data_IF_286565789454
#
_entry.id   IF_286565789454
#
_cell.length_a   1.000
_cell.length_b   1.000
_cell.length_c   1.000
_cell.angle_alpha   90.00
_cell.angle_beta   90.00
_cell.angle_gamma   90.00
#
_symmetry.space_group_name_H-M   'P 1'
#
loop_
_entity.id
_entity.type
_entity.pdbx_description
1 polymer ?
#
# COMPACT_ATOMS: atom_id res chain seq x y z
N UNK A 1 -15.09 -5.77 -1.62
CA UNK A 1 -15.24 -4.86 -1.10
C UNK A 1 -16.32 -4.96 0.19
N UNK A 2 -16.55 -5.00 1.38
CA UNK A 2 -17.67 -5.91 2.16
C UNK A 2 -17.70 -4.91 3.27
N UNK A 3 -18.90 -3.99 3.23
CA UNK A 3 -19.09 -3.23 4.06
C UNK A 3 -19.81 -3.98 5.71
N UNK A 4 -20.05 -5.27 5.66
CA UNK A 4 -20.47 -6.09 6.96
C UNK A 4 -19.41 -6.64 7.18
N UNK A 5 -17.61 -6.32 7.42
CA UNK A 5 -16.92 -7.25 8.22
C UNK A 5 -17.00 -6.38 9.20
N UNK A 6 -16.31 -7.17 10.28
CA UNK A 6 -16.47 -7.13 12.14
C UNK A 6 -15.18 -5.64 11.94
N UNK A 7 -15.35 -4.94 13.43
CA UNK A 7 -14.41 -3.98 13.35
C UNK A 7 -13.12 -4.33 13.78
N UNK A 8 -12.89 -5.82 14.63
CA UNK A 8 -11.83 -6.32 14.70
C UNK A 8 -11.44 -6.80 13.17
N UNK A 9 -11.48 -6.78 12.31
CA UNK A 9 -10.70 -7.25 11.09
C UNK A 9 -10.06 -6.14 10.26
N UNK A 10 -10.43 -4.93 10.71
CA UNK A 10 -9.35 -3.50 10.26
C UNK A 10 -8.23 -3.86 10.93
N UNK A 11 -7.22 -4.19 10.11
CA UNK A 11 -5.84 -3.92 9.98
C UNK A 11 -4.66 -3.22 9.33
N UNK A 12 -4.04 -2.05 9.94
CA UNK A 12 -3.35 -1.52 9.58
C UNK A 12 -2.11 -2.12 9.69
N UNK A 13 -1.33 -3.10 9.04
CA UNK A 13 -0.20 -3.08 9.77
C UNK A 13 1.15 -3.32 8.47
N UNK A 14 2.27 -2.82 8.52
CA UNK A 14 3.33 -2.88 7.70
C UNK A 14 4.45 -3.51 8.54
N UNK A 15 5.17 -4.24 8.00
CA UNK A 15 6.22 -5.05 8.83
C UNK A 15 7.67 -4.72 7.75
N UNK A 16 9.07 -4.66 8.21
CA UNK A 16 10.23 -4.40 7.63
C UNK A 16 11.00 -5.82 8.27
N UNK A 17 10.97 -6.67 7.26
CA UNK A 17 12.15 -7.62 8.12
C UNK A 17 13.86 -7.86 7.66
N UNK A 18 14.61 -8.04 8.68
CA UNK A 18 16.02 -7.69 8.33
C UNK A 18 16.10 -8.96 9.42
N UNK A 19 17.80 -8.53 8.61
CA UNK A 19 18.48 -10.10 9.54
C UNK A 19 19.05 -9.91 10.68
N UNK A 20 18.64 -8.80 11.79
CA UNK A 20 18.10 -8.54 12.93
C UNK A 20 17.45 -8.27 13.86
N UNK A 21 16.02 -8.31 13.39
CA UNK A 21 15.00 -8.86 13.65
C UNK A 21 13.39 -7.95 13.18
N UNK A 22 12.11 -7.36 13.21
CA UNK A 22 11.48 -6.83 12.43
C UNK A 22 11.24 -5.24 12.74
N UNK A 23 10.79 -4.84 12.05
CA UNK A 23 10.19 -3.39 12.22
C UNK A 23 8.63 -3.41 12.15
N UNK A 24 7.80 -3.46 13.32
CA UNK A 24 6.43 -3.23 12.53
C UNK A 24 5.73 -2.10 12.85
N UNK A 25 4.94 -0.84 12.28
CA UNK A 25 3.89 0.05 12.52
C UNK A 25 2.74 -0.07 11.54
N UNK A 26 1.55 0.84 12.08
CA UNK A 26 0.47 1.08 10.95
C UNK A 26 1.16 2.70 10.23
N UNK A 27 0.28 3.13 9.31
CA UNK A 27 0.57 3.74 8.34
C UNK A 27 -0.82 4.90 9.12
N UNK A 28 -1.62 4.69 9.14
CA UNK A 28 -3.21 5.35 9.61
C UNK A 28 -3.33 5.29 10.56
N UNK A 29 -3.35 4.01 11.94
CA UNK A 29 -3.53 3.90 13.06
C UNK A 29 -2.48 4.35 13.78
N UNK A 30 -2.86 5.45 14.87
CA UNK A 30 -1.79 6.07 16.21
C UNK A 30 -1.42 4.93 16.62
N UNK A 31 -0.79 3.70 16.68
CA UNK A 31 -0.09 2.54 17.14
C UNK A 31 1.46 3.12 17.36
N UNK A 32 2.01 2.31 18.28
CA UNK A 32 3.53 2.83 18.65
C UNK A 32 4.57 1.90 17.47
N UNK A 33 5.14 2.31 17.20
CA UNK A 33 6.55 1.64 16.58
C UNK A 33 6.91 0.44 17.40
N UNK A 34 7.01 -0.50 16.62
CA UNK A 34 7.83 -1.83 17.46
C UNK A 34 8.96 -2.22 16.62
N UNK A 35 9.79 -2.85 17.55
CA UNK A 35 11.05 -3.73 17.04
C UNK A 35 11.01 -4.61 17.71
N UNK A 36 11.22 -5.66 16.94
CA UNK A 36 11.46 -6.94 17.41
C UNK A 36 12.50 -8.04 17.09
N UNK A 37 13.41 -8.18 18.56
CA UNK A 37 14.57 -9.18 17.97
C UNK A 37 14.22 -10.26 18.63
N UNK A 38 15.15 -11.17 18.81
CA UNK A 38 15.46 -12.52 19.63
C UNK A 38 15.64 -11.74 20.98
N UNK A 39 15.80 -11.12 21.57
CA UNK A 39 15.64 -10.79 22.91
C UNK A 39 14.41 -9.99 23.40
N UNK A 40 13.54 -9.95 22.07
CA UNK A 40 12.16 -9.37 23.11
C UNK A 40 11.66 -8.10 21.95
N UNK A 41 11.00 -7.39 22.40
CA UNK A 41 10.06 -6.61 21.38
C UNK A 41 10.22 -4.82 22.38
N UNK A 42 11.05 -3.56 21.67
CA UNK A 42 10.89 -2.60 21.93
C UNK A 42 9.57 -1.72 21.37
N UNK A 43 9.06 -0.60 22.21
CA UNK A 43 8.09 0.04 21.36
C UNK A 43 8.80 1.61 21.34
N UNK A 44 8.31 2.15 20.94
CA UNK A 44 8.13 3.45 20.07
C UNK A 44 7.22 4.49 20.65
N UNK A 45 6.81 4.87 21.02
CA UNK A 45 5.61 6.11 20.98
C UNK A 45 6.35 7.53 20.02
N UNK A 46 6.40 7.57 18.89
CA UNK A 46 6.55 8.64 17.62
C UNK A 46 4.94 9.14 17.47
N UNK A 47 5.09 10.08 17.78
CA UNK A 47 3.95 11.60 17.54
C UNK A 47 3.94 12.16 16.14
N UNK A 48 3.53 11.70 15.36
CA UNK A 48 3.73 12.06 13.85
C UNK A 48 3.01 14.08 13.80
N UNK A 49 4.23 14.76 13.07
CA UNK A 49 3.52 16.21 12.67
C UNK A 49 2.58 16.66 12.38
N UNK A 50 2.06 17.40 12.80
CA UNK A 50 0.66 18.07 12.92
C UNK A 50 0.93 19.12 12.13
N UNK A 51 0.26 19.46 11.17
CA UNK A 51 -0.72 18.15 9.57
C UNK A 51 0.82 17.59 9.67
N UNK A 52 0.51 16.34 9.41
CA UNK A 52 1.51 14.97 8.63
C UNK A 52 1.69 15.73 6.94
N UNK A 53 1.24 16.14 6.39
CA UNK A 53 1.51 16.91 5.51
C UNK A 53 2.59 17.92 4.87
N UNK A 54 2.39 18.75 6.33
CA UNK A 54 3.49 19.96 5.90
C UNK A 54 4.82 19.75 6.16
N UNK A 55 5.48 18.59 6.54
CA UNK A 55 7.01 18.77 6.27
C UNK A 55 7.72 18.63 5.03
N UNK A 56 6.49 17.76 4.35
CA UNK A 56 6.78 17.36 2.98
C UNK A 56 6.30 18.56 1.83
N UNK A 57 5.31 19.49 2.39
CA UNK A 57 4.80 20.28 1.39
C UNK A 57 6.08 21.82 1.17
N UNK A 58 6.70 22.24 2.92
CA UNK A 58 7.65 23.10 3.19
C UNK A 58 9.24 22.51 2.58
N UNK A 59 9.35 21.36 2.31
CA UNK A 59 10.40 20.85 1.55
C UNK A 59 10.21 21.01 0.28
N UNK A 60 9.00 20.71 -0.71
CA UNK A 60 8.74 20.57 -2.16
C UNK A 60 8.52 22.57 -2.34
N UNK A 61 7.96 23.44 -1.30
CA UNK A 61 7.60 24.82 -1.80
C UNK A 61 9.31 25.46 -1.98
N UNK A 62 10.01 24.58 -0.69
CA UNK A 62 11.43 25.36 -0.63
C UNK A 62 12.46 25.19 -1.83
N UNK A 63 12.14 23.79 -2.49
CA UNK A 63 12.94 23.37 -3.38
C UNK A 63 12.73 24.33 -4.79
N UNK A 64 11.23 24.48 -4.66
CA UNK A 64 10.70 25.07 -6.02
C UNK A 64 11.12 26.81 -6.02
N UNK A 65 11.48 27.36 -5.14
CA UNK A 65 11.72 28.53 -5.01
C UNK A 65 13.37 28.42 -4.82
N UNK A 66 14.11 27.65 -5.13
CA UNK A 66 15.60 27.47 -4.94
C UNK A 66 16.45 27.43 -3.85
N UNK A 67 15.37 26.87 -2.66
CA UNK A 67 16.47 27.07 -1.39
C UNK A 67 15.95 25.98 -0.87
N UNK A 68 17.35 25.05 -0.78
CA UNK A 68 16.96 23.51 -0.63
C UNK A 68 16.66 22.66 -1.29
N UNK A 69 16.86 21.03 -1.23
CA UNK A 69 16.47 20.27 -1.72
C UNK A 69 15.12 18.96 -1.30
N UNK A 70 14.64 19.02 -1.73
CA UNK A 70 13.22 17.79 -1.65
C UNK A 70 13.62 16.04 -1.77
N UNK A 71 13.85 15.17 -1.14
CA UNK A 71 13.64 13.82 -1.12
C UNK A 71 12.77 13.54 -1.99
N UNK A 72 11.60 14.19 -2.02
CA UNK A 72 11.00 13.21 -2.83
C UNK A 72 10.55 14.72 -4.14
N UNK A 73 11.60 14.08 -5.66
CA UNK A 73 11.71 14.62 -6.91
C UNK A 73 10.32 14.22 -7.76
N UNK A 74 10.64 14.88 -8.79
CA UNK A 74 9.83 14.27 -10.14
C UNK A 74 10.24 12.78 -11.07
N UNK A 75 11.41 12.84 -10.37
CA UNK A 75 11.85 11.17 -11.24
C UNK A 75 11.35 9.91 -10.14
N UNK A 76 11.52 10.33 -8.80
CA UNK A 76 11.46 9.47 -7.77
C UNK A 76 9.63 9.35 -8.03
N UNK A 77 8.64 10.22 -7.99
CA UNK A 77 7.56 10.14 -8.36
C UNK A 77 7.01 9.27 -9.45
N UNK A 78 7.96 9.75 -10.64
CA UNK A 78 7.53 8.71 -12.04
C UNK A 78 8.02 7.34 -11.66
N UNK A 79 9.15 6.69 -11.26
CA UNK A 79 8.96 5.75 -10.84
C UNK A 79 8.29 5.02 -9.81
N UNK A 80 7.89 5.82 -8.92
CA UNK A 80 6.31 5.16 -8.30
C UNK A 80 5.40 5.16 -8.93
N UNK A 81 5.24 5.91 -10.22
CA UNK A 81 4.06 5.52 -10.56
C UNK A 81 4.25 4.75 -12.06
N UNK A 82 5.20 4.12 -12.38
CA UNK A 82 5.33 3.29 -13.04
C UNK A 82 4.89 1.82 -12.57
N UNK A 83 5.68 1.76 -11.14
CA UNK A 83 5.08 0.33 -10.62
C UNK A 83 3.64 0.66 -10.11
N UNK A 84 3.29 1.38 -9.64
CA UNK A 84 1.16 1.18 -9.52
C UNK A 84 0.76 1.14 -10.82
N UNK A 85 1.11 1.58 -11.87
CA UNK A 85 0.37 1.32 -13.19
C UNK A 85 0.58 -0.28 -13.58
N UNK A 86 2.48 -0.98 -13.17
CA UNK A 86 2.61 -2.46 -13.58
C UNK A 86 1.36 -3.41 -12.40
N UNK A 87 1.23 -3.10 -11.33
CA UNK A 87 -0.27 -3.09 -10.37
C UNK A 87 -1.26 -3.57 -11.06
N UNK A 88 -1.42 -2.17 -11.00
CA UNK A 88 -2.97 -2.38 -11.94
C UNK A 88 -3.33 -3.00 -13.41
N UNK A 89 -2.67 -2.89 -13.99
CA UNK A 89 -2.44 -3.69 -15.52
C UNK A 89 -2.46 -4.60 -15.02
N UNK A 90 -1.20 -5.43 -14.14
CA UNK A 90 -1.76 -7.20 -13.66
C UNK A 90 -2.97 -7.18 -13.44
N UNK A 91 -3.69 -6.76 -12.88
CA UNK A 91 -5.18 -6.89 -12.30
C UNK A 91 -6.08 -6.88 -12.81
N UNK A 92 -5.57 -6.13 -14.17
CA UNK A 92 -6.81 -5.99 -15.37
C UNK A 92 -6.95 -7.31 -15.87
N UNK A 93 -5.76 -7.53 -16.59
CA UNK A 93 -5.70 -9.06 -17.46
C UNK A 93 -6.25 -9.93 -17.09
N UNK A 94 -5.94 -9.75 -15.38
CA UNK A 94 -5.85 -11.27 -14.77
C UNK A 94 -7.53 -11.17 -14.67
N UNK A 95 -8.67 -10.00 -14.32
CA UNK A 95 -9.57 -9.84 -14.53
C UNK A 95 -10.72 -10.20 -15.55
N UNK A 96 -9.82 -9.95 -16.62
CA UNK A 96 -10.15 -9.74 -18.14
C UNK A 96 -10.45 -11.63 -18.37
N UNK A 97 -9.05 -12.09 -18.29
CA UNK A 97 -9.16 -13.81 -18.62
C UNK A 97 -10.05 -14.36 -17.61
N UNK A 98 -10.60 -14.08 -16.33
CA UNK A 98 -11.66 -14.98 -15.67
C UNK A 98 -13.41 -14.33 -16.53
N UNK A 99 -13.37 -13.22 -16.94
CA UNK A 99 -14.89 -12.78 -16.94
C UNK A 99 -14.97 -13.62 -18.87
N UNK A 100 -13.77 -14.20 -19.33
CA UNK A 100 -14.14 -14.62 -20.42
C UNK A 100 -14.11 -15.92 -20.11
N UNK A 101 -13.47 -16.84 -19.34
CA UNK A 101 -13.68 -18.48 -18.84
C UNK A 101 -15.13 -18.73 -18.19
N UNK A 102 -15.86 -17.71 -17.73
CA UNK A 102 -17.34 -17.77 -17.04
C UNK A 102 -18.36 -17.39 -18.39
N UNK A 103 -18.26 -16.72 -19.28
CA UNK A 103 -18.93 -17.14 -20.29
C UNK A 103 -18.94 -17.94 -21.28
N UNK A 104 -18.07 -18.79 -21.86
CA UNK A 104 -17.32 -20.30 -22.23
C UNK A 104 -18.18 -20.86 -21.55
N UNK A 105 -18.35 -21.37 -20.14
CA UNK A 105 -18.93 -22.00 -19.38
C UNK A 105 -20.25 -22.39 -19.74
N UNK A 106 -21.10 -21.13 -19.86
CA UNK A 106 -22.40 -20.78 -19.35
C UNK A 106 -22.82 -21.32 -21.07
N UNK A 107 -22.50 -20.96 -22.55
CA UNK A 107 -22.44 -21.17 -23.51
C UNK A 107 -22.57 -22.73 -24.07
N UNK A 108 -22.00 -23.31 -23.07
CA UNK A 108 -22.03 -24.71 -23.34
C UNK A 108 -22.83 -25.50 -22.44
N UNK A 109 -23.69 -24.96 -21.55
CA UNK A 109 -24.96 -25.82 -20.43
C UNK A 109 -26.15 -25.65 -21.98
N UNK A 110 -26.34 -24.68 -23.06
CA UNK A 110 -27.44 -24.54 -23.55
C UNK A 110 -27.32 -25.32 -25.10
N UNK A 111 -26.08 -26.24 -25.36
CA UNK A 111 -26.67 -27.38 -26.06
C UNK A 111 -27.59 -28.09 -25.99
N UNK A 112 -28.83 -27.97 -26.93
CA UNK A 112 -30.09 -29.22 -26.69
C UNK A 112 -29.85 -30.29 -26.89
N UNK A 113 -30.29 -31.65 -25.76
CA UNK A 113 -30.15 -33.00 -25.99
C UNK A 113 -31.25 -33.21 -26.98
N UNK A 114 -30.65 -33.82 -27.78
CA UNK A 114 -31.39 -34.24 -29.15
C UNK A 114 -32.12 -35.36 -28.60
#
# INVERSE_FOLDING_TARGET
WCFTTDATAQLDRTEILGSRGMIRFACFEPTPVEWHTSAGVESFDLIPPQPVAQPLIERVVATLQGRGTCPSTGETALRTSEVMEAICRRSAATIQSNHETHEVHERRSEEPVG
#
